data_IF_565099077383
#
_entry.id   IF_565099077383
#
_cell.length_a   1.000
_cell.length_b   1.000
_cell.length_c   1.000
_cell.angle_alpha   90.00
_cell.angle_beta   90.00
_cell.angle_gamma   90.00
#
_symmetry.space_group_name_H-M   'P 1'
#
loop_
_entity.id
_entity.type
_entity.pdbx_description
1 polymer ?
#
# COMPACT_ATOMS: atom_id res chain seq x y z
N UNK A 1 8.27 -5.86 9.12
CA UNK A 1 7.59 -6.67 10.25
C UNK A 1 6.98 -7.51 9.35
N UNK A 2 5.92 -8.23 9.86
CA UNK A 2 5.33 -9.44 9.36
C UNK A 2 3.68 -9.51 8.67
N UNK A 3 3.99 -8.34 9.34
CA UNK A 3 2.26 -7.53 9.34
C UNK A 3 2.48 -5.81 8.34
N UNK A 4 3.45 -5.86 7.83
CA UNK A 4 3.78 -4.34 7.13
C UNK A 4 3.89 -5.12 5.63
N UNK A 5 3.21 -3.88 4.70
CA UNK A 5 3.18 -4.11 3.19
C UNK A 5 4.14 -3.17 2.40
N UNK A 6 5.16 -3.52 1.07
CA UNK A 6 5.59 -2.49 0.57
C UNK A 6 4.78 -2.51 -1.02
N UNK A 7 3.65 -1.00 -1.01
CA UNK A 7 3.30 -1.25 -2.18
C UNK A 7 3.79 0.01 -3.00
N UNK A 8 3.69 -0.65 -4.38
CA UNK A 8 4.45 0.25 -5.25
C UNK A 8 3.82 0.56 -6.01
N UNK A 9 3.88 1.24 -7.47
CA UNK A 9 3.91 1.31 -8.59
C UNK A 9 2.06 2.41 -8.65
N UNK A 10 2.03 3.38 -7.14
CA UNK A 10 1.35 3.79 -6.80
C UNK A 10 1.38 5.40 -7.95
N UNK A 11 -0.45 5.71 -7.97
CA UNK A 11 -0.56 7.10 -8.56
C UNK A 11 -0.11 8.08 -7.96
N UNK A 12 0.17 8.85 -8.67
CA UNK A 12 0.81 10.05 -8.16
C UNK A 12 -0.02 11.39 -7.33
N UNK A 13 -1.39 10.80 -8.00
CA UNK A 13 -1.83 11.76 -6.89
C UNK A 13 -3.09 10.80 -5.75
N UNK A 14 -2.89 10.11 -5.27
CA UNK A 14 -3.59 8.88 -4.69
C UNK A 14 -3.02 9.39 -3.05
N UNK A 15 -4.19 9.76 -2.41
CA UNK A 15 -3.43 10.48 -0.71
C UNK A 15 -3.66 8.84 0.20
N UNK A 16 -3.09 9.01 1.37
CA UNK A 16 -3.22 8.33 1.61
C UNK A 16 -4.63 7.75 2.59
N UNK A 17 -5.51 8.37 2.49
CA UNK A 17 -6.76 8.25 2.97
C UNK A 17 -7.28 6.80 1.63
N UNK A 18 -7.13 7.40 0.26
CA UNK A 18 -7.34 6.58 -0.59
C UNK A 18 -6.89 5.08 -0.41
N UNK A 19 -5.20 5.21 -0.44
CA UNK A 19 -4.41 3.99 -0.24
C UNK A 19 -5.44 3.06 1.22
N UNK A 20 -5.28 3.64 1.94
CA UNK A 20 -6.27 3.16 2.99
C UNK A 20 -8.03 2.93 3.12
N UNK A 21 -8.69 3.40 2.24
CA UNK A 21 -9.31 2.56 1.97
C UNK A 21 -9.00 1.65 1.13
N UNK A 22 -8.63 1.60 0.54
CA UNK A 22 -8.17 0.38 -0.47
C UNK A 22 -7.86 -0.77 0.12
N UNK A 23 -6.91 -0.79 0.88
CA UNK A 23 -6.53 -1.81 1.50
C UNK A 23 -7.34 -2.03 2.62
N UNK A 24 -8.33 -1.64 2.95
CA UNK A 24 -9.05 -1.98 4.31
C UNK A 24 -10.39 -2.87 3.81
N UNK A 25 -10.25 -2.89 1.97
CA UNK A 25 -10.77 -4.13 1.65
C UNK A 25 -10.39 -5.73 2.26
N UNK A 26 -9.34 -5.84 2.22
CA UNK A 26 -8.64 -6.80 2.47
C UNK A 26 -8.45 -7.11 3.85
N UNK A 27 -8.43 -6.25 5.16
CA UNK A 27 -8.68 -6.28 6.10
C UNK A 27 -7.98 -4.83 7.22
N UNK A 28 -8.00 -4.88 8.40
CA UNK A 28 -7.51 -3.76 9.18
C UNK A 28 -7.04 -3.00 8.65
N UNK A 29 -6.50 -1.80 8.41
CA UNK A 29 -5.30 -0.70 8.36
C UNK A 29 -4.91 -0.30 9.25
N UNK A 30 -3.59 -0.57 9.97
CA UNK A 30 -3.17 0.53 11.07
C UNK A 30 -2.36 1.87 11.03
N UNK A 31 -1.76 1.36 9.53
CA UNK A 31 -1.07 2.97 9.32
C UNK A 31 -0.65 3.02 7.67
N UNK A 32 -0.75 3.82 7.20
CA UNK A 32 0.00 4.54 5.86
C UNK A 32 1.04 5.09 5.53
N UNK A 33 2.25 4.81 5.37
CA UNK A 33 3.13 5.47 4.51
C UNK A 33 3.32 5.68 3.74
N UNK A 34 3.16 6.98 3.17
CA UNK A 34 3.53 7.24 1.56
C UNK A 34 4.91 7.90 1.08
N UNK A 35 5.45 7.61 0.84
CA UNK A 35 6.90 7.93 -0.12
C UNK A 35 6.98 8.74 -0.71
N UNK A 36 7.30 10.17 -0.39
CA UNK A 36 6.99 11.17 -1.31
C UNK A 36 8.73 11.44 -1.70
N UNK A 37 9.14 12.20 -2.96
CA UNK A 37 10.07 12.92 -3.27
C UNK A 37 10.40 14.16 -2.68
N UNK A 38 11.74 14.06 -2.04
CA UNK A 38 11.85 15.83 -0.98
C UNK A 38 11.75 17.03 -2.28
N UNK A 39 12.26 17.09 -3.02
CA UNK A 39 12.09 17.85 -3.83
C UNK A 39 10.98 18.32 -4.72
N UNK A 40 10.13 17.85 -5.28
CA UNK A 40 8.90 18.15 -5.42
C UNK A 40 7.36 17.78 -5.21
N UNK A 41 7.70 17.18 -3.75
CA UNK A 41 6.67 16.91 -2.74
C UNK A 41 5.60 15.69 -3.66
N UNK A 42 5.96 15.68 -5.10
CA UNK A 42 5.69 13.91 -5.69
C UNK A 42 5.16 12.81 -5.06
N UNK A 43 4.62 11.65 -4.78
CA UNK A 43 4.80 10.33 -4.60
C UNK A 43 5.98 9.55 -5.36
N UNK A 44 7.14 8.89 -4.95
CA UNK A 44 7.75 8.37 -5.36
C UNK A 44 6.84 6.96 -6.21
N UNK A 45 6.08 6.71 -6.52
CA UNK A 45 5.19 5.83 -6.62
C UNK A 45 5.04 4.33 -5.81
N UNK A 46 5.67 4.62 -4.66
CA UNK A 46 5.71 3.76 -3.13
C UNK A 46 5.14 4.05 -2.02
N UNK A 47 5.12 3.15 -1.10
CA UNK A 47 4.67 3.54 -0.20
C UNK A 47 4.57 2.31 1.00
N UNK A 48 4.24 2.13 2.25
CA UNK A 48 4.12 1.18 3.35
C UNK A 48 2.85 0.86 3.24
N UNK A 49 2.08 0.03 4.08
CA UNK A 49 0.95 0.05 4.78
C UNK A 49 0.97 -1.34 5.63
N UNK A 50 1.01 -0.73 7.16
CA UNK A 50 0.59 -2.07 8.21
C UNK A 50 -0.93 -1.95 8.23
N UNK A 51 -0.66 -3.35 8.67
CA UNK A 51 -2.11 -4.17 8.95
C UNK A 51 -1.75 -4.69 10.00
N UNK A 52 -3.31 -5.06 10.76
CA UNK A 52 -3.58 -5.02 11.97
C UNK A 52 -3.14 -6.42 12.60
N UNK A 53 -2.73 -7.59 11.33
CA UNK A 53 -2.03 -8.81 11.54
C UNK A 53 -1.35 -9.47 10.49
N UNK A 54 -0.61 -10.73 10.39
CA UNK A 54 0.04 -11.36 9.44
C UNK A 54 -1.18 -11.85 8.60
N UNK A 55 -2.58 -12.33 8.84
CA UNK A 55 -3.45 -13.10 8.17
C UNK A 55 -3.87 -11.52 7.30
N UNK A 56 -3.90 -10.65 7.79
CA UNK A 56 -4.44 -9.34 7.09
C UNK A 56 -3.42 -8.98 6.18
N UNK A 57 -2.32 -9.27 6.44
CA UNK A 57 -0.87 -8.65 5.25
C UNK A 57 -0.85 -10.22 4.26
N UNK A 58 -1.39 -11.47 4.63
CA UNK A 58 -1.43 -12.16 3.46
C UNK A 58 -2.49 -12.25 2.45
N UNK A 59 -3.85 -11.32 3.15
CA UNK A 59 -4.99 -11.76 2.31
C UNK A 59 -4.76 -10.28 1.85
N UNK A 60 -3.98 -9.40 1.78
CA UNK A 60 -4.16 -8.28 1.04
C UNK A 60 -2.77 -8.22 -0.07
N UNK A 61 -1.98 -8.93 0.07
CA UNK A 61 -0.89 -9.34 -0.79
C UNK A 61 -2.06 -10.58 -2.25
N UNK A 62 -2.64 -11.51 -1.22
CA UNK A 62 -3.48 -12.31 -2.36
C UNK A 62 -4.69 -11.92 -3.28
N UNK A 63 -5.12 -10.36 -2.59
CA UNK A 63 -5.81 -9.74 -3.40
C UNK A 63 -6.35 -8.72 -4.19
N UNK A 64 -4.92 -7.82 -3.41
CA UNK A 64 -4.86 -6.63 -3.97
C UNK A 64 -3.59 -6.52 -5.17
N UNK A 65 -2.89 -7.52 -5.16
CA UNK A 65 -1.73 -7.67 -5.81
C UNK A 65 -1.83 -7.30 -7.15
N UNK A 66 -1.37 -6.91 -7.85
CA UNK A 66 -2.07 -6.97 -9.42
C UNK A 66 -3.40 -5.87 -9.56
N UNK A 67 -4.29 -5.85 -8.45
CA UNK A 67 -5.64 -4.85 -9.27
C UNK A 67 -5.32 -3.59 -9.22
N UNK A 68 -5.99 -3.14 -10.33
CA UNK A 68 -5.89 -1.44 -10.63
C UNK A 68 -6.33 -0.79 -10.04
N UNK A 69 -5.32 0.14 -9.58
CA UNK A 69 -5.69 1.29 -9.02
C UNK A 69 -5.55 2.53 -9.97
N UNK A 70 -6.45 3.37 -10.07
CA UNK A 70 -6.57 4.73 -11.03
C UNK A 70 -6.03 3.88 -12.78
N UNK A 71 -6.29 3.26 -12.86
CA UNK A 71 -5.40 2.74 -14.16
C UNK A 71 -4.11 2.09 -14.05
N UNK A 72 -3.31 1.65 -12.79
CA UNK A 72 -2.91 1.05 -12.69
C UNK A 72 -2.58 -0.24 -11.57
N UNK A 73 -1.79 -0.50 -12.35
CA UNK A 73 -1.81 -2.26 -11.25
C UNK A 73 -0.78 -1.71 -10.15
N UNK A 74 -1.38 -2.37 -8.86
CA UNK A 74 -0.36 -2.12 -7.74
C UNK A 74 0.62 -3.20 -7.56
N UNK A 75 1.90 -3.00 -6.88
CA UNK A 75 2.37 -4.32 -6.56
C UNK A 75 2.84 -3.83 -4.92
N UNK A 76 2.17 -5.26 -4.59
CA UNK A 76 1.81 -5.60 -3.17
C UNK A 76 2.76 -6.82 -2.47
N UNK A 77 3.76 -6.25 -1.56
CA UNK A 77 3.74 -7.27 -1.19
C UNK A 77 4.72 -6.77 -0.03
N UNK A 78 4.62 -8.58 1.09
CA UNK A 78 5.07 -8.21 2.74
C UNK A 78 6.68 -7.30 2.66
N UNK A 79 6.36 -6.22 3.22
CA UNK A 79 7.96 -6.08 3.49
C UNK A 79 8.86 -6.56 4.51
N UNK A 80 9.83 -6.28 4.27
CA UNK A 80 11.03 -7.59 5.21
C UNK A 80 12.14 -6.82 5.52
N UNK A 81 12.49 -7.05 6.89
CA UNK A 81 13.05 -5.88 7.50
C UNK A 81 14.58 -5.89 7.04
#
# INVERSE_FOLDING_TARGET
MANTLFVGNLPFKISDEQLSEHFASAGEVLAVTHIRQRKSGRSSGCGFVEMASSADSHKAVEILHGIKLEGRPLAVCLARP
#
